data_IF_529973167596
#
_entry.id   IF_529973167596
#
_cell.length_a   1.000
_cell.length_b   1.000
_cell.length_c   1.000
_cell.angle_alpha   90.00
_cell.angle_beta   90.00
_cell.angle_gamma   90.00
#
_symmetry.space_group_name_H-M   'P 1'
#
loop_
_entity.id
_entity.type
_entity.pdbx_description
1 polymer ?
#
# COMPACT_ATOMS: atom_id res chain seq x y z
N UNK A 1 31.36 -8.12 -30.14
CA UNK A 1 30.45 -7.84 -29.04
C UNK A 1 30.79 -6.85 -27.93
N UNK A 2 29.87 -5.81 -27.98
CA UNK A 2 30.22 -3.98 -27.92
C UNK A 2 29.65 -4.20 -25.72
N UNK A 3 30.94 -3.90 -25.41
CA UNK A 3 30.76 -3.56 -23.94
C UNK A 3 30.08 -2.41 -23.85
N UNK A 4 28.47 -2.95 -23.62
CA UNK A 4 27.65 -2.26 -22.64
C UNK A 4 28.25 -1.38 -21.65
N UNK A 5 28.59 -0.27 -21.65
CA UNK A 5 28.81 0.28 -20.28
C UNK A 5 27.92 0.44 -19.61
N UNK A 6 27.93 -0.03 -18.43
CA UNK A 6 27.09 -0.36 -17.16
C UNK A 6 28.02 1.43 -16.49
N UNK A 7 26.65 2.36 -17.17
CA UNK A 7 27.11 3.61 -16.42
C UNK A 7 26.39 3.42 -15.18
N UNK A 8 27.04 3.34 -14.03
CA UNK A 8 26.43 3.13 -12.58
C UNK A 8 25.69 4.06 -12.20
N UNK A 9 24.23 3.95 -12.04
CA UNK A 9 23.75 4.39 -11.48
C UNK A 9 23.16 5.10 -10.36
N UNK A 10 24.06 4.92 -9.68
CA UNK A 10 24.32 5.31 -8.47
C UNK A 10 25.51 6.07 -7.57
N UNK A 11 24.82 7.49 -8.56
CA UNK A 11 25.87 8.69 -7.96
C UNK A 11 25.32 9.30 -6.72
N UNK A 12 26.28 8.92 -5.58
CA UNK A 12 26.70 9.90 -4.68
C UNK A 12 25.39 10.99 -3.96
N UNK A 13 25.07 10.44 -2.33
CA UNK A 13 24.37 11.12 -1.30
C UNK A 13 24.91 12.54 -2.07
N UNK A 14 23.93 13.08 -2.74
CA UNK A 14 23.32 15.08 -2.51
C UNK A 14 22.38 15.05 -1.60
N UNK A 15 22.77 16.21 -0.53
CA UNK A 15 22.08 16.32 0.77
C UNK A 15 20.89 16.37 0.98
N UNK A 16 20.37 15.72 1.95
CA UNK A 16 19.15 15.46 2.69
C UNK A 16 18.11 16.14 2.71
N UNK A 17 18.27 16.41 1.67
CA UNK A 17 16.18 16.98 1.99
C UNK A 17 15.78 15.72 2.39
N UNK A 18 15.18 15.83 3.41
CA UNK A 18 14.34 14.99 4.00
C UNK A 18 13.48 13.99 2.74
N UNK A 19 13.39 13.21 2.20
CA UNK A 19 12.42 12.29 1.72
C UNK A 19 11.05 11.94 1.80
N UNK A 20 10.01 12.17 1.22
CA UNK A 20 8.63 12.11 1.99
C UNK A 20 8.62 10.97 1.52
N UNK A 21 7.91 10.61 2.24
CA UNK A 21 7.60 8.55 2.25
C UNK A 21 6.01 8.40 2.41
N UNK A 22 5.61 7.53 1.45
CA UNK A 22 4.24 7.51 1.14
C UNK A 22 3.93 6.14 1.10
N UNK A 23 3.48 5.00 2.08
CA UNK A 23 2.93 3.66 2.26
C UNK A 23 1.76 3.75 1.25
N UNK A 24 1.94 3.16 0.10
CA UNK A 24 0.32 2.95 -0.47
C UNK A 24 -0.22 1.57 0.03
N UNK A 25 -1.24 1.02 0.50
CA UNK A 25 -1.67 -0.38 0.86
C UNK A 25 -2.98 -0.34 -0.24
N UNK A 26 -2.98 -1.41 -0.83
CA UNK A 26 -3.69 -2.01 -1.83
C UNK A 26 -4.58 -3.19 -0.99
N UNK A 27 -5.93 -3.03 -1.24
CA UNK A 27 -7.02 -3.91 -0.47
C UNK A 27 -6.78 -5.37 -1.89
N UNK A 28 -7.32 -6.38 -1.28
CA UNK A 28 -7.40 -7.11 -2.50
C UNK A 28 -8.23 -7.15 -3.76
N UNK A 29 -9.42 -6.56 -3.47
CA UNK A 29 -10.47 -5.90 -4.28
C UNK A 29 -10.14 -4.85 -5.14
N UNK A 30 -8.69 -4.01 -4.90
CA UNK A 30 -8.34 -3.19 -5.47
C UNK A 30 -7.52 -3.84 -6.56
N UNK A 31 -6.74 -4.22 -5.99
CA UNK A 31 -5.47 -4.85 -7.11
C UNK A 31 -6.02 -6.11 -7.79
N UNK A 32 -7.35 -6.89 -7.50
CA UNK A 32 -7.68 -7.87 -8.62
C UNK A 32 -9.22 -7.42 -8.55
N UNK A 33 -9.87 -7.46 -9.78
CA UNK A 33 -11.18 -7.62 -10.32
C UNK A 33 -12.12 -8.86 -9.50
N UNK A 34 -12.99 -9.16 -10.22
CA UNK A 34 -14.21 -9.29 -9.44
C UNK A 34 -14.15 -11.17 -9.99
N UNK A 35 -13.13 -11.46 -11.22
CA UNK A 35 -12.70 -12.76 -11.26
C UNK A 35 -11.63 -13.46 -10.30
N UNK A 36 -10.50 -12.31 -9.55
CA UNK A 36 -9.69 -13.00 -9.03
C UNK A 36 -8.54 -12.17 -10.15
N UNK A 37 -8.63 -11.48 -10.99
CA UNK A 37 -7.60 -11.71 -12.06
C UNK A 37 -6.91 -10.07 -11.89
N UNK A 38 -5.64 -10.04 -11.95
CA UNK A 38 -4.53 -8.68 -11.29
C UNK A 38 -5.19 -7.62 -12.31
N UNK A 39 -5.28 -6.30 -11.57
CA UNK A 39 -5.70 -5.45 -12.72
C UNK A 39 -4.52 -4.76 -13.29
N UNK A 40 -3.84 -5.22 -14.11
CA UNK A 40 -2.49 -4.22 -14.57
C UNK A 40 -2.50 -3.21 -14.87
N UNK A 41 -3.63 -2.85 -15.70
CA UNK A 41 -3.61 -1.32 -15.86
C UNK A 41 -3.73 -0.24 -14.78
N UNK A 42 -3.99 -1.20 -13.20
CA UNK A 42 -3.89 -0.19 -11.97
C UNK A 42 -2.54 -0.12 -11.83
N UNK A 43 -1.85 -1.55 -11.58
CA UNK A 43 -0.24 -1.63 -11.82
C UNK A 43 0.42 -1.14 -12.37
N UNK A 44 0.25 -0.69 -13.64
CA UNK A 44 0.99 -0.11 -14.42
C UNK A 44 0.98 1.74 -14.18
N UNK A 45 -0.42 1.81 -14.09
CA UNK A 45 -0.85 3.33 -13.59
C UNK A 45 0.05 3.80 -12.24
N UNK A 46 -0.09 2.96 -11.06
CA UNK A 46 0.86 3.51 -10.25
C UNK A 46 2.55 3.20 -10.20
N UNK A 47 2.87 2.47 -11.21
CA UNK A 47 4.53 2.25 -11.52
C UNK A 47 4.79 3.88 -12.05
N UNK A 48 4.05 4.39 -13.08
CA UNK A 48 4.51 5.88 -13.33
C UNK A 48 4.45 6.40 -12.67
N UNK A 49 2.95 6.58 -11.71
CA UNK A 49 2.88 7.55 -10.61
C UNK A 49 4.09 7.55 -9.77
N UNK A 50 4.88 6.40 -9.39
CA UNK A 50 6.20 6.32 -8.34
C UNK A 50 7.17 6.80 -8.94
N UNK A 51 7.36 6.36 -10.55
CA UNK A 51 8.42 6.99 -10.71
C UNK A 51 8.67 8.54 -10.88
N UNK A 52 7.21 9.07 -11.61
CA UNK A 52 7.34 10.94 -11.35
C UNK A 52 7.06 11.14 -9.93
N UNK A 53 7.18 10.65 -9.08
CA UNK A 53 6.62 10.67 -7.74
C UNK A 53 8.27 10.83 -6.72
N UNK A 54 9.12 9.72 -7.57
CA UNK A 54 10.65 9.65 -6.86
C UNK A 54 11.27 10.87 -7.68
N UNK A 55 10.86 11.22 -8.77
CA UNK A 55 11.88 12.61 -9.65
C UNK A 55 11.22 13.82 -8.38
N UNK A 56 10.38 13.91 -7.79
CA UNK A 56 10.22 15.03 -6.60
C UNK A 56 10.52 14.53 -4.72
N UNK A 57 11.31 13.85 -4.94
CA UNK A 57 12.19 13.35 -3.42
C UNK A 57 10.95 12.36 -3.04
N UNK A 58 10.04 11.63 -3.32
CA UNK A 58 8.74 11.09 -2.64
C UNK A 58 9.12 9.48 -3.04
N UNK A 59 9.46 8.58 -2.08
CA UNK A 59 9.69 7.43 -1.67
C UNK A 59 8.35 6.66 -1.49
N UNK A 60 7.91 5.66 -2.55
CA UNK A 60 6.69 5.03 -2.70
C UNK A 60 7.11 3.59 -2.37
N UNK A 61 5.88 3.08 -1.08
CA UNK A 61 6.24 2.17 -0.75
C UNK A 61 4.86 0.77 -0.78
N UNK A 62 4.97 0.29 -1.17
CA UNK A 62 3.48 -1.02 -1.87
C UNK A 62 3.61 -1.62 -0.30
N UNK A 63 1.89 -1.66 0.12
CA UNK A 63 1.79 -2.62 0.77
C UNK A 63 0.48 -3.99 0.02
N UNK A 64 0.89 -5.22 -0.45
CA UNK A 64 -0.21 -5.72 -1.39
C UNK A 64 -1.23 -6.42 -0.48
N UNK A 65 -2.00 -7.11 -1.42
CA UNK A 65 -3.28 -8.02 -1.10
C UNK A 65 -2.89 -8.99 -1.74
N UNK A 66 -4.46 -9.56 -1.91
CA UNK A 66 -4.64 -10.20 -3.41
C UNK A 66 -4.16 -11.46 -3.44
N UNK A 67 -3.01 -12.13 -2.74
CA UNK A 67 -2.64 -13.81 -3.58
C UNK A 67 -3.73 -14.91 -3.05
N UNK A 68 -4.16 -14.80 -2.35
CA UNK A 68 -5.27 -15.66 -2.45
C UNK A 68 -6.21 -15.36 -3.25
N UNK A 69 -6.92 -14.23 -3.89
CA UNK A 69 -7.48 -14.00 -4.88
C UNK A 69 -6.83 -14.84 -5.99
N UNK A 70 -5.94 -14.44 -6.61
CA UNK A 70 -5.12 -14.71 -7.47
C UNK A 70 -4.67 -16.31 -7.45
N UNK A 71 -4.68 -16.86 -6.57
CA UNK A 71 -4.34 -17.97 -6.39
C UNK A 71 -5.65 -19.19 -6.70
N UNK A 72 -6.73 -18.29 -6.24
CA UNK A 72 -8.23 -19.36 -6.51
C UNK A 72 -8.31 -19.34 -8.22
N UNK A 73 -8.18 -18.07 -8.97
CA UNK A 73 -8.18 -17.95 -10.24
C UNK A 73 -7.58 -18.84 -11.43
N UNK A 74 -5.94 -19.06 -10.40
CA UNK A 74 -5.18 -20.06 -11.29
C UNK A 74 -5.62 -21.51 -10.95
N UNK A 75 -5.51 -21.80 -9.67
CA UNK A 75 -6.06 -23.08 -9.25
C UNK A 75 -7.72 -23.58 -8.60
N UNK A 76 -8.23 -23.48 -8.35
CA UNK A 76 -9.56 -23.17 -8.49
C UNK A 76 -9.94 -24.58 -7.46
N UNK A 77 -9.41 -25.65 -7.93
CA UNK A 77 -9.92 -27.02 -6.87
C UNK A 77 -8.97 -26.98 -5.55
N UNK A 78 -8.18 -25.92 -5.48
CA UNK A 78 -7.63 -25.87 -4.61
C UNK A 78 -8.07 -25.15 -3.13
N UNK A 79 -8.59 -25.61 -2.08
CA UNK A 79 -9.38 -25.17 -0.63
C UNK A 79 -7.95 -24.46 0.52
N UNK A 80 -7.10 -24.93 0.43
CA UNK A 80 -5.99 -24.53 1.34
C UNK A 80 -5.57 -23.40 1.16
N UNK A 81 -6.13 -22.31 1.91
CA UNK A 81 -5.80 -20.76 1.79
C UNK A 81 -4.45 -20.44 1.47
N UNK A 82 -3.55 -21.15 2.45
CA UNK A 82 -2.33 -21.02 2.31
C UNK A 82 -0.98 -21.18 1.13
N UNK A 83 -1.52 -22.53 0.78
CA UNK A 83 -1.52 -22.95 -0.57
C UNK A 83 -1.68 -21.63 -1.95
N UNK A 84 -2.97 -21.76 -1.53
CA UNK A 84 -3.68 -20.59 -2.90
C UNK A 84 -3.15 -19.41 -2.45
N UNK A 85 -2.59 -18.70 -1.60
CA UNK A 85 -1.75 -17.74 -1.23
C UNK A 85 -0.17 -17.74 -1.78
N UNK A 86 0.62 -18.44 -1.50
CA UNK A 86 1.69 -19.37 -1.89
C UNK A 86 1.66 -19.33 -3.44
N UNK A 87 0.70 -19.92 -4.46
CA UNK A 87 0.42 -19.66 -5.57
C UNK A 87 0.18 -18.06 -6.04
N UNK A 88 -1.12 -17.51 -5.67
CA UNK A 88 -1.39 -16.25 -6.34
C UNK A 88 -0.25 -15.46 -6.10
N UNK A 89 0.52 -15.39 -4.74
CA UNK A 89 1.79 -14.48 -4.30
C UNK A 89 3.26 -14.39 -5.68
N UNK A 90 3.22 -15.63 -6.24
CA UNK A 90 3.81 -15.79 -7.28
C UNK A 90 3.89 -15.48 -8.53
N UNK A 91 2.29 -15.48 -8.67
CA UNK A 91 1.80 -14.49 -9.62
C UNK A 91 1.73 -12.83 -9.87
N UNK A 92 0.84 -12.51 -8.47
CA UNK A 92 1.53 -11.13 -8.27
C UNK A 92 2.91 -10.44 -8.24
N UNK A 93 3.58 -11.51 -7.40
CA UNK A 93 5.34 -10.10 -7.21
C UNK A 93 5.72 -10.42 -9.38
N UNK A 94 5.06 -11.60 -10.12
CA UNK A 94 5.15 -11.32 -11.36
C UNK A 94 4.91 -10.24 -12.07
N UNK A 95 3.24 -9.92 -11.71
CA UNK A 95 2.56 -8.39 -11.95
C UNK A 95 3.20 -7.23 -11.34
N UNK A 96 3.46 -7.14 -10.72
CA UNK A 96 4.45 -6.49 -10.28
C UNK A 96 5.65 -5.74 -11.02
N UNK A 97 6.47 -6.98 -10.70
CA UNK A 97 7.72 -6.85 -11.88
C UNK A 97 7.81 -6.07 -13.51
N UNK A 98 7.00 -6.82 -14.14
CA UNK A 98 5.99 -6.33 -15.22
C UNK A 98 5.50 -5.00 -15.24
N UNK A 99 4.76 -4.56 -14.13
CA UNK A 99 4.58 -2.70 -14.13
C UNK A 99 5.59 -1.76 -13.95
N UNK A 100 6.98 -2.83 -13.35
CA UNK A 100 7.81 -1.44 -12.92
C UNK A 100 8.90 -1.47 -13.91
N UNK A 101 8.91 -2.94 -14.74
CA UNK A 101 10.22 -2.59 -15.71
C UNK A 101 10.40 -1.42 -16.43
N UNK A 102 11.80 -1.04 -16.57
CA UNK A 102 13.01 -1.77 -16.22
C UNK A 102 13.48 -1.36 -14.93
N UNK A 103 12.44 -0.59 -13.57
CA UNK A 103 13.05 -0.15 -12.30
C UNK A 103 12.63 -1.33 -11.17
N UNK A 104 13.73 -1.92 -11.05
CA UNK A 104 13.97 -2.80 -9.86
C UNK A 104 13.19 -2.67 -8.90
N UNK A 105 11.88 -3.90 -8.68
CA UNK A 105 11.26 -4.44 -7.24
C UNK A 105 11.33 -5.45 -6.44
N UNK A 106 11.53 -5.24 -5.39
CA UNK A 106 11.67 -6.31 -4.15
C UNK A 106 10.75 -6.59 -3.47
N UNK A 107 10.01 -8.05 -3.94
CA UNK A 107 9.09 -8.69 -3.07
C UNK A 107 9.59 -8.78 -1.45
N UNK A 108 8.92 -7.91 -0.31
CA UNK A 108 9.40 -8.38 0.84
C UNK A 108 8.16 -9.30 1.62
N UNK A 109 8.30 -10.21 2.13
CA UNK A 109 7.34 -10.88 2.77
C UNK A 109 7.44 -11.19 4.18
N UNK A 110 6.38 -10.78 5.05
CA UNK A 110 6.78 -10.94 6.51
C UNK A 110 6.02 -11.32 7.33
N UNK A 111 5.97 -12.05 8.05
CA UNK A 111 5.42 -12.69 9.17
C UNK A 111 4.95 -12.03 10.25
N UNK A 112 4.03 -12.45 11.01
CA UNK A 112 3.00 -11.42 11.96
C UNK A 112 4.45 -11.34 13.15
N UNK A 113 5.18 -12.22 13.77
CA UNK A 113 5.95 -11.81 14.25
C UNK A 113 7.39 -9.97 13.95
N UNK A 114 7.40 -10.61 12.77
CA UNK A 114 8.18 -9.57 11.80
C UNK A 114 7.48 -8.01 11.56
N UNK A 115 6.43 -8.36 11.38
CA UNK A 115 5.47 -6.90 11.27
C UNK A 115 5.07 -6.15 12.87
N UNK A 116 5.87 -6.93 13.90
CA UNK A 116 6.10 -6.65 15.22
C UNK A 116 7.29 -5.98 15.95
N UNK A 117 8.65 -6.50 14.83
CA UNK A 117 9.64 -5.84 15.00
C UNK A 117 10.00 -4.54 14.01
N UNK A 118 9.98 -3.40 14.59
CA UNK A 118 10.23 -2.28 13.92
C UNK A 118 11.42 -1.88 13.13
N UNK A 119 12.34 -2.26 13.88
CA UNK A 119 13.99 -2.18 13.91
C UNK A 119 13.82 -3.40 12.38
N UNK A 120 13.90 -4.55 12.33
CA UNK A 120 13.54 -5.20 10.84
C UNK A 120 13.06 -4.78 10.02
N UNK A 121 11.60 -3.97 10.15
CA UNK A 121 11.14 -3.88 9.10
C UNK A 121 12.09 -2.62 8.61
N UNK A 122 12.69 -1.44 9.28
CA UNK A 122 13.19 -0.44 8.66
C UNK A 122 14.35 -0.67 8.33
N UNK A 123 15.08 -1.87 8.47
CA UNK A 123 16.12 -2.41 7.99
C UNK A 123 16.37 -3.19 6.67
N UNK A 124 14.91 -3.75 6.22
CA UNK A 124 14.94 -4.14 4.81
C UNK A 124 14.16 -3.22 4.24
N UNK A 125 13.28 -2.32 4.48
CA UNK A 125 12.72 -1.34 3.50
C UNK A 125 13.86 0.11 3.47
N UNK A 126 14.16 0.10 3.97
CA UNK A 126 15.51 1.80 4.03
C UNK A 126 16.50 0.71 3.24
N UNK A 127 17.59 -0.47 3.30
CA UNK A 127 18.00 -1.18 2.23
C UNK A 127 17.07 -1.14 0.91
N UNK A 128 16.04 -1.58 0.66
CA UNK A 128 15.87 -1.54 -0.51
C UNK A 128 15.71 -0.29 -1.21
N UNK A 129 15.41 0.98 -0.52
CA UNK A 129 14.97 1.92 -1.15
C UNK A 129 16.56 2.66 -1.24
N UNK A 130 17.85 2.37 -0.43
CA UNK A 130 18.98 2.67 -0.51
C UNK A 130 19.63 2.62 -2.09
N UNK A 131 18.62 1.01 -2.36
CA UNK A 131 19.81 0.84 -4.16
C UNK A 131 18.13 1.61 -5.28
N UNK A 132 17.57 2.04 -4.46
CA UNK A 132 16.67 2.56 -5.67
C UNK A 132 15.58 1.78 -6.09
N UNK A 133 15.27 0.56 -5.37
CA UNK A 133 14.58 -0.62 -5.17
C UNK A 133 13.41 -0.61 -4.68
N UNK A 134 11.93 -0.76 -5.60
CA UNK A 134 10.41 -0.29 -4.97
C UNK A 134 10.06 -1.71 -3.95
N UNK A 135 9.72 -1.47 -2.64
CA UNK A 135 9.62 -2.07 -1.98
C UNK A 135 8.16 -2.83 -2.41
N UNK A 136 7.90 -4.02 -2.37
CA UNK A 136 6.33 -4.54 -2.43
C UNK A 136 6.20 -5.56 -1.26
N UNK A 137 5.68 -5.31 -0.25
CA UNK A 137 5.10 -5.82 1.23
C UNK A 137 3.69 -6.88 1.02
N UNK A 138 3.98 -7.85 1.61
CA UNK A 138 2.54 -8.41 1.82
C UNK A 138 2.75 -9.25 3.37
N UNK A 139 1.77 -10.09 3.41
CA UNK A 139 1.94 -10.90 4.93
C UNK A 139 2.49 -12.53 4.05
N UNK A 140 3.61 -13.25 5.39
CA UNK A 140 3.32 -14.45 4.44
C UNK A 140 2.06 -15.28 4.97
N UNK A 141 1.16 -15.05 6.00
CA UNK A 141 0.07 -15.60 6.71
C UNK A 141 -1.17 -14.99 5.90
N UNK A 142 -2.17 -15.61 5.34
CA UNK A 142 -2.67 -15.20 4.26
C UNK A 142 -4.34 -14.24 5.19
N UNK A 143 -4.32 -14.86 6.91
CA UNK A 143 -5.13 -14.20 7.46
C UNK A 143 -4.48 -12.89 8.37
N UNK A 144 -3.25 -12.65 8.15
CA UNK A 144 -3.02 -11.20 7.92
C UNK A 144 -4.04 -9.92 7.57
N UNK A 145 -4.13 -9.27 8.63
CA UNK A 145 -4.60 -7.94 8.50
C UNK A 145 -3.59 -7.04 7.33
N UNK A 146 -3.58 -7.39 6.64
CA UNK A 146 -2.36 -5.82 6.13
C UNK A 146 -2.67 -4.46 5.79
N UNK A 147 -4.01 -4.07 5.92
CA UNK A 147 -4.02 -2.84 7.06
C UNK A 147 -3.04 -2.38 8.21
N UNK A 148 -3.30 -3.63 8.72
CA UNK A 148 -2.33 -3.49 10.13
C UNK A 148 -0.78 -3.21 9.93
N UNK A 149 -0.58 -4.40 8.65
CA UNK A 149 0.87 -4.61 8.32
C UNK A 149 1.54 -3.40 7.84
N UNK A 150 0.47 -2.69 6.89
CA UNK A 150 0.83 -1.09 5.98
C UNK A 150 0.70 -0.12 7.13
N UNK A 151 0.23 -0.05 8.53
CA UNK A 151 0.39 0.71 9.57
C UNK A 151 1.74 0.60 10.28
N UNK A 152 1.95 -0.43 10.17
CA UNK A 152 3.64 -1.32 11.18
C UNK A 152 4.68 -0.58 10.38
N UNK A 153 4.15 -0.98 8.85
CA UNK A 153 5.50 -0.15 7.94
C UNK A 153 5.37 0.79 8.15
N UNK A 154 4.66 1.63 7.67
CA UNK A 154 4.37 3.61 7.92
C UNK A 154 5.07 3.44 8.45
N UNK A 155 4.97 3.37 10.23
CA UNK A 155 5.14 3.50 11.64
C UNK A 155 6.57 3.32 11.81
N UNK A 156 7.15 2.20 11.30
CA UNK A 156 8.86 1.60 11.33
C UNK A 156 9.59 2.47 10.72
N UNK A 157 9.20 2.86 9.26
CA UNK A 157 10.41 3.93 8.61
C UNK A 157 9.95 5.24 8.49
N UNK A 158 9.21 5.73 9.98
CA UNK A 158 8.92 7.48 10.07
C UNK A 158 8.29 8.09 8.57
N UNK A 159 7.10 7.13 8.14
CA UNK A 159 6.16 7.62 6.73
C UNK A 159 5.62 8.95 7.06
N UNK A 160 5.64 9.86 5.95
CA UNK A 160 4.73 10.78 6.04
C UNK A 160 3.29 10.81 5.61
N UNK A 161 3.28 9.78 4.79
CA UNK A 161 1.83 9.26 4.19
C UNK A 161 1.57 8.28 4.27
N UNK A 162 0.39 7.18 5.01
CA UNK A 162 -0.01 6.11 5.19
C UNK A 162 -1.62 5.91 4.19
N UNK A 163 -1.33 5.47 2.66
CA UNK A 163 -2.35 5.69 2.29
C UNK A 163 -3.14 4.35 2.09
N UNK A 164 -4.61 4.13 2.73
CA UNK A 164 -5.40 2.85 2.40
C UNK A 164 -6.83 3.18 1.42
N UNK A 165 -5.68 2.72 -0.20
CA UNK A 165 -6.38 2.65 -1.37
C UNK A 165 -7.26 1.41 -1.31
N UNK A 166 -8.95 1.76 -1.12
CA UNK A 166 -10.07 0.98 -1.41
C UNK A 166 -10.98 0.95 -2.83
N UNK A 167 -11.99 0.62 -2.81
CA UNK A 167 -13.03 0.88 -3.91
C UNK A 167 -13.68 1.68 -3.75
N UNK A 168 -13.76 1.95 -2.47
CA UNK A 168 -14.67 3.20 -1.98
C UNK A 168 -14.33 4.57 -2.42
N UNK A 169 -14.76 5.94 -1.97
CA UNK A 169 -14.13 7.00 -2.19
C UNK A 169 -13.63 6.91 -1.06
N UNK A 170 -13.68 7.02 0.06
CA UNK A 170 -13.13 6.87 1.80
C UNK A 170 -14.58 7.02 2.58
N UNK A 171 -14.56 7.33 3.42
CA UNK A 171 -14.90 6.98 4.93
C UNK A 171 -16.67 7.67 4.41
N UNK A 172 -17.59 7.16 4.45
CA UNK A 172 -18.76 7.78 3.59
C UNK A 172 -19.90 8.23 4.90
N UNK A 173 -20.66 9.08 4.92
CA UNK A 173 -21.70 9.36 5.76
C UNK A 173 -22.98 9.30 5.14
N UNK A 174 -23.95 8.26 4.63
CA UNK A 174 -24.68 8.21 3.56
C UNK A 174 -23.81 8.30 2.21
N UNK A 175 -24.26 8.91 0.96
CA UNK A 175 -23.42 9.17 0.05
C UNK A 175 -22.31 10.00 -0.12
N UNK A 176 -22.50 10.96 0.90
CA UNK A 176 -21.30 11.92 0.85
C UNK A 176 -19.61 11.34 1.65
N UNK A 177 -18.48 11.61 0.88
CA UNK A 177 -17.03 11.64 1.97
C UNK A 177 -17.06 12.45 2.89
N UNK A 178 -16.17 12.16 4.02
CA UNK A 178 -15.81 12.96 4.86
C UNK A 178 -14.63 13.01 4.61
N UNK A 179 -14.21 14.35 4.48
CA UNK A 179 -13.39 14.69 4.11
C UNK A 179 -11.93 14.70 4.71
N UNK A 180 -11.93 15.25 6.50
CA UNK A 180 -11.34 15.10 6.88
C UNK A 180 -12.15 14.17 8.83
N UNK A 181 -10.93 13.53 9.06
CA UNK A 181 -10.94 13.15 10.44
C UNK A 181 -9.84 13.03 11.55
N UNK A 182 -10.37 13.70 12.63
CA UNK A 182 -9.06 14.00 13.81
C UNK A 182 -9.52 12.96 14.88
N UNK A 183 -10.89 12.20 14.96
CA UNK A 183 -11.25 11.22 15.99
C UNK A 183 -12.16 10.55 15.67
N UNK A 184 -12.62 9.99 16.60
CA UNK A 184 -14.19 8.74 16.12
C UNK A 184 -15.35 9.64 16.25
N UNK A 185 -14.98 10.52 16.82
CA UNK A 185 -16.87 11.34 17.08
C UNK A 185 -16.85 11.98 15.59
N UNK A 186 -15.92 12.47 14.78
CA UNK A 186 -15.82 12.66 13.61
C UNK A 186 -16.77 11.77 12.89
N UNK A 187 -16.15 10.48 12.59
CA UNK A 187 -17.18 8.84 12.29
C UNK A 187 -18.34 8.54 12.71
N UNK A 188 -18.92 8.87 13.28
CA UNK A 188 -20.37 8.95 14.32
C UNK A 188 -21.21 9.04 12.92
N UNK A 189 -21.99 8.02 13.00
CA UNK A 189 -22.77 7.44 11.80
C UNK A 189 -22.92 7.11 10.57
N UNK A 190 -21.52 6.91 10.46
CA UNK A 190 -20.50 6.96 9.11
C UNK A 190 -20.08 5.38 9.19
N UNK A 191 -19.62 4.59 10.09
CA UNK A 191 -19.34 2.88 10.69
C UNK A 191 -20.26 2.83 11.29
N UNK A 192 -21.51 1.63 10.82
CA UNK A 192 -22.06 0.48 11.45
C UNK A 192 -21.63 -0.56 11.59
N UNK A 193 -22.06 -1.45 12.35
CA UNK A 193 -21.82 -2.96 12.09
C UNK A 193 -22.06 -3.39 10.48
N UNK A 194 -22.65 -3.40 9.72
CA UNK A 194 -22.75 -3.68 8.20
C UNK A 194 -21.99 -3.12 7.42
N UNK A 195 -21.21 -1.76 7.68
CA UNK A 195 -19.99 -1.94 6.96
C UNK A 195 -18.72 -2.83 7.28
N UNK A 196 -19.04 -3.35 8.04
CA UNK A 196 -17.75 -4.00 8.71
C UNK A 196 -17.55 -5.65 8.29
N UNK A 197 -18.81 -6.50 7.74
CA UNK A 197 -18.92 -8.03 7.47
C UNK A 197 -18.85 -8.63 6.13
N UNK A 198 -17.88 -7.58 5.45
CA UNK A 198 -17.49 -8.19 3.80
C UNK A 198 -15.80 -8.67 4.20
N UNK A 199 -15.27 -9.46 4.61
CA UNK A 199 -14.16 -10.14 4.67
C UNK A 199 -12.78 -9.29 6.46
N UNK A 200 -11.98 -9.49 5.73
CA UNK A 200 -11.06 -9.12 7.09
C UNK A 200 -10.47 -7.57 6.94
N UNK A 201 -11.59 -6.91 6.57
CA UNK A 201 -10.54 -5.10 5.81
C UNK A 201 -12.06 -4.21 5.70
N UNK A 202 -13.07 -4.50 6.52
CA UNK A 202 -14.01 -3.33 6.79
C UNK A 202 -13.23 -1.78 7.10
N UNK A 203 -14.37 -0.82 7.20
CA UNK A 203 -14.11 0.48 7.15
C UNK A 203 -13.76 1.35 8.45
N UNK A 204 -13.97 0.04 9.60
CA UNK A 204 -13.89 -0.09 10.82
C UNK A 204 -12.29 0.04 11.22
N UNK A 205 -12.03 -1.42 10.73
CA UNK A 205 -10.29 -1.22 10.99
C UNK A 205 -9.66 -0.78 10.08
N UNK A 206 -9.56 -0.08 9.06
CA UNK A 206 -8.67 1.05 8.24
C UNK A 206 -8.43 2.11 9.10
N UNK A 207 -9.98 2.80 9.35
CA UNK A 207 -10.25 3.47 10.47
C UNK A 207 -9.11 3.51 11.66
N UNK A 208 -9.36 2.57 12.22
CA UNK A 208 -8.32 2.04 13.94
C UNK A 208 -6.83 2.31 13.16
N UNK A 209 -6.15 1.74 12.01
CA UNK A 209 -5.03 1.72 11.54
C UNK A 209 -4.82 3.49 11.20
N UNK A 210 -5.61 3.95 10.29
CA UNK A 210 -5.34 5.02 10.11
C UNK A 210 -5.36 5.88 11.45
N UNK A 211 -5.92 6.29 12.81
CA UNK A 211 -5.43 6.53 13.65
C UNK A 211 -4.35 6.26 14.14
N UNK A 212 -3.80 5.37 14.40
CA UNK A 212 -2.55 4.52 14.55
C UNK A 212 -1.72 5.22 14.08
N UNK A 213 -1.76 4.47 12.89
CA UNK A 213 -0.80 5.74 12.16
C UNK A 213 -0.09 7.44 12.55
N UNK A 214 -1.90 8.00 12.82
CA UNK A 214 -1.03 9.35 12.73
C UNK A 214 -0.83 9.88 14.23
N UNK A 215 -1.77 8.81 15.02
CA UNK A 215 -1.13 9.05 16.50
C UNK A 215 0.46 8.74 16.86
N UNK A 216 1.07 7.80 15.96
CA UNK A 216 2.34 7.24 16.15
C UNK A 216 3.38 7.82 16.13
N UNK A 217 3.38 8.80 14.67
CA UNK A 217 3.85 9.13 13.33
C UNK A 217 4.07 10.61 13.34
N UNK A 218 2.38 11.53 13.81
CA UNK A 218 2.25 12.71 13.14
C UNK A 218 2.25 12.91 12.15
N UNK A 219 2.46 11.48 11.15
CA UNK A 219 2.02 12.11 9.91
C UNK A 219 0.17 12.18 9.05
N UNK A 220 0.39 12.14 7.53
CA UNK A 220 -1.01 12.15 7.12
C UNK A 220 -1.30 10.72 6.96
N UNK A 221 -3.13 10.03 7.75
CA UNK A 221 -3.34 8.86 6.53
C UNK A 221 -4.86 9.44 6.10
N UNK A 222 -4.69 8.79 4.74
CA UNK A 222 -5.96 8.61 3.47
C UNK A 222 -6.48 7.46 3.52
N UNK A 223 -7.94 7.51 3.24
CA UNK A 223 -8.84 6.19 2.84
C UNK A 223 -9.43 7.21 1.59
N UNK A 224 -8.95 6.66 0.57
CA UNK A 224 -9.41 6.73 -1.01
C UNK A 224 -9.52 5.73 -2.04
N UNK A 225 -10.21 5.80 -3.06
CA UNK A 225 -10.36 4.84 -4.21
C UNK A 225 -9.41 4.91 -4.89
N UNK A 226 -8.61 3.52 -4.44
CA UNK A 226 -7.13 3.46 -5.33
C UNK A 226 -7.32 3.53 -7.28
N UNK A 227 -8.68 3.57 -7.56
CA UNK A 227 -8.78 3.53 -8.82
C UNK A 227 -9.18 4.44 -9.64
N UNK A 228 -9.67 5.52 -8.70
CA UNK A 228 -9.04 7.20 -9.15
C UNK A 228 -8.05 7.75 -9.66
N UNK A 229 -7.78 8.02 -11.10
CA UNK A 229 -6.54 8.80 -12.05
C UNK A 229 -5.57 9.24 -10.94
N UNK A 230 -4.36 9.05 -10.74
CA UNK A 230 -3.22 9.82 -10.74
C UNK A 230 -3.62 10.08 -9.23
N UNK A 231 -4.06 8.78 -8.74
CA UNK A 231 -4.27 8.46 -7.15
C UNK A 231 -3.10 8.87 -5.75
N UNK A 232 -2.17 8.50 -6.43
CA UNK A 232 -0.31 8.82 -6.02
C UNK A 232 0.04 10.34 -5.89
N UNK A 233 -0.06 10.65 -7.03
CA UNK A 233 -0.14 11.78 -7.07
C UNK A 233 -1.26 13.03 -6.23
N UNK A 234 -2.14 12.45 -6.38
CA UNK A 234 -3.29 13.71 -5.81
C UNK A 234 -3.43 13.54 -4.10
N UNK A 235 -2.75 12.44 -4.00
CA UNK A 235 -2.58 12.40 -2.69
C UNK A 235 -1.40 12.83 -1.52
N UNK A 236 -0.27 12.59 -2.52
CA UNK A 236 1.15 13.15 -2.51
C UNK A 236 0.99 14.82 -2.32
N UNK A 237 -0.03 15.63 -3.41
CA UNK A 237 0.09 16.65 -3.81
C UNK A 237 -0.85 17.49 -2.43
N UNK A 238 -1.62 16.64 -1.57
CA UNK A 238 -2.70 17.18 -0.51
C UNK A 238 -3.81 17.51 -1.02
N UNK A 239 -4.50 17.24 -2.13
CA UNK A 239 -5.08 17.23 -3.27
C UNK A 239 -6.50 17.13 -2.14
N UNK A 240 -7.70 17.99 -2.07
CA UNK A 240 -8.65 18.36 -1.64
C UNK A 240 -10.28 17.75 -2.83
N UNK A 241 -10.45 17.43 -2.23
CA UNK A 241 -11.60 16.22 -1.99
C UNK A 241 -11.64 14.64 -2.98
N UNK A 242 -9.94 14.52 -2.15
CA UNK A 242 -9.25 13.08 -2.12
C UNK A 242 -10.08 12.32 -1.30
N UNK A 243 -11.01 11.52 -1.51
CA UNK A 243 -10.97 10.86 -0.16
C UNK A 243 -11.07 11.45 1.47
N UNK A 244 -10.82 10.47 2.63
CA UNK A 244 -11.03 10.69 3.72
C UNK A 244 -9.64 10.77 4.43
N UNK A 245 -9.07 12.04 4.92
CA UNK A 245 -7.95 12.51 5.43
C UNK A 245 -7.91 12.29 6.89
N UNK A 246 -6.84 11.72 7.74
CA UNK A 246 -6.97 11.93 8.61
C UNK A 246 -5.67 12.65 9.61
N UNK A 247 -5.81 13.37 10.39
CA UNK A 247 -5.01 14.22 10.96
C UNK A 247 -5.13 14.21 12.73
N UNK A 248 -3.61 14.53 12.89
CA UNK A 248 -3.40 14.59 14.59
C UNK A 248 -4.46 15.78 15.26
N UNK A 249 -4.76 15.90 16.01
CA UNK A 249 -5.02 17.16 16.70
C UNK A 249 -4.07 17.39 17.63
#
# INVERSE_FOLDING_TARGET
>A
MEKIKKETLYTKEDERTAKRRLVAKLGSSTICDESGAVRSDLLSSLAKQTKELQQKSVETIFISSGAVAVGRLVAPEVEDKRLLSGIGQSWLSMAWNKAFYPTPVTQLLFTDDQLNDNGYIKKQVETALHYGVIPVINSLNPDTNNDFAGSQVAHAIDANIFALLTTKDGVLRGDKTIPLVRDWDDLAGAITDDTSNFGTGGMRPKCGEAFRFVRSTGGEAIIARGLTEKILHKIAAGEEGVGTRFAHV
#
